data_IF_876798516244
#
_entry.id   IF_876798516244
#
_cell.length_a   1.000
_cell.length_b   1.000
_cell.length_c   1.000
_cell.angle_alpha   90.00
_cell.angle_beta   90.00
_cell.angle_gamma   90.00
#
_symmetry.space_group_name_H-M   'P 1'
#
loop_
_entity.id
_entity.type
_entity.pdbx_description
1 polymer ?
#
# COMPACT_ATOMS: atom_id res chain seq x y z
N UNK A 1 -1.26 -4.80 11.48
CA UNK A 1 -1.35 -6.22 10.75
C UNK A 1 -0.61 -6.59 9.26
N UNK A 2 -0.66 -7.37 8.98
CA UNK A 2 0.56 -7.49 7.79
C UNK A 2 -0.13 -7.88 6.74
N UNK A 3 -0.09 -6.77 5.75
CA UNK A 3 -0.35 -6.69 3.98
C UNK A 3 0.77 -6.84 3.46
N UNK A 4 0.44 -8.04 1.80
CA UNK A 4 1.25 -7.92 0.65
C UNK A 4 1.72 -6.81 -0.16
N UNK A 5 2.52 -6.26 0.12
CA UNK A 5 3.32 -5.11 -0.93
C UNK A 5 2.44 -5.35 -2.59
N UNK A 6 2.35 -6.48 -3.05
CA UNK A 6 1.55 -6.16 -3.70
C UNK A 6 0.10 -6.06 -4.13
N UNK A 7 -0.59 -6.06 -2.81
CA UNK A 7 -2.25 -5.66 -2.93
C UNK A 7 -1.84 -4.25 -2.73
N UNK A 8 -0.95 -3.08 -2.53
CA UNK A 8 -0.72 -2.02 -1.90
C UNK A 8 -0.26 -1.45 -3.00
N UNK A 9 0.62 -2.30 -3.82
CA UNK A 9 0.87 -1.70 -5.82
C UNK A 9 -0.02 -1.79 -6.49
N UNK A 10 -0.98 -2.83 -6.52
CA UNK A 10 -2.16 -2.94 -7.15
C UNK A 10 -3.51 -1.48 -6.96
N UNK A 11 -3.82 -1.03 -5.58
CA UNK A 11 -4.62 -0.86 -5.47
C UNK A 11 -4.03 0.67 -6.04
N UNK A 12 -2.43 1.03 -5.67
CA UNK A 12 -1.78 2.42 -6.17
C UNK A 12 -2.06 2.08 -7.78
N UNK A 13 -1.90 1.50 -8.63
CA UNK A 13 -2.46 1.82 -9.93
C UNK A 13 -3.37 1.74 -10.40
N UNK A 14 -4.40 1.15 -9.76
CA UNK A 14 -6.00 1.07 -9.81
C UNK A 14 -6.59 2.99 -9.79
N UNK A 15 -5.60 3.94 -8.62
CA UNK A 15 -5.82 4.84 -8.39
C UNK A 15 -4.87 5.88 -9.70
N UNK A 16 -4.53 5.23 -10.33
CA UNK A 16 -3.26 5.99 -11.34
C UNK A 16 -2.06 6.37 -10.91
N UNK A 17 -2.14 5.92 -9.49
CA UNK A 17 -0.54 6.67 -8.81
C UNK A 17 0.44 5.57 -9.15
N UNK A 18 1.05 5.71 -9.76
CA UNK A 18 2.12 5.03 -10.35
C UNK A 18 3.17 5.10 -10.31
N UNK A 19 3.51 6.31 -9.90
CA UNK A 19 4.85 7.10 -9.59
C UNK A 19 4.95 6.37 -7.75
N UNK A 20 3.80 6.33 -7.31
CA UNK A 20 3.81 5.67 -5.69
C UNK A 20 3.91 4.35 -5.83
N UNK A 21 3.34 3.52 -6.49
CA UNK A 21 3.60 2.40 -6.70
C UNK A 21 4.81 1.85 -6.78
N UNK A 22 5.37 2.65 -7.39
CA UNK A 22 7.30 1.94 -7.71
C UNK A 22 8.00 2.50 -6.37
N UNK A 23 7.47 3.63 -6.25
CA UNK A 23 8.20 3.94 -5.06
C UNK A 23 7.80 3.05 -3.48
N UNK A 24 6.60 2.52 -3.49
CA UNK A 24 6.77 1.31 -2.29
C UNK A 24 6.77 0.30 -3.28
N UNK A 25 7.28 -0.15 -4.75
CA UNK A 25 7.73 -1.52 -4.35
C UNK A 25 9.09 -1.38 -4.20
N UNK A 26 9.94 -0.23 -4.15
CA UNK A 26 11.34 0.03 -3.97
C UNK A 26 11.93 -0.09 -2.11
N UNK A 27 10.67 0.84 -1.61
CA UNK A 27 10.82 1.11 -0.41
C UNK A 27 10.14 0.26 0.55
N UNK A 28 9.43 -0.72 0.19
CA UNK A 28 9.14 -1.38 1.20
C UNK A 28 9.18 -3.03 1.19
N UNK A 29 9.64 -4.04 1.96
CA UNK A 29 9.66 -5.35 2.11
C UNK A 29 7.87 -5.79 1.50
N UNK A 30 8.46 -7.06 1.20
CA UNK A 30 7.33 -8.07 0.87
C UNK A 30 6.03 -7.66 1.55
N UNK A 31 6.04 -7.95 2.56
CA UNK A 31 5.51 -8.00 4.22
C UNK A 31 5.18 -7.21 4.66
N UNK A 32 4.09 -5.79 4.09
CA UNK A 32 3.89 -4.16 4.87
C UNK A 32 3.72 -4.43 6.22
N UNK A 33 3.69 -4.48 7.39
CA UNK A 33 3.00 -4.06 9.08
C UNK A 33 2.06 -2.61 8.89
N UNK A 34 0.96 -2.97 8.04
CA UNK A 34 0.29 -1.41 8.20
C UNK A 34 0.32 -0.90 9.80
N UNK A 35 0.54 -1.26 10.88
CA UNK A 35 1.21 -0.69 12.31
C UNK A 35 2.17 -0.20 12.40
N UNK A 36 2.92 -0.73 12.23
CA UNK A 36 4.56 -0.46 12.18
C UNK A 36 4.69 0.81 10.88
N UNK A 37 4.09 0.82 9.75
CA UNK A 37 4.44 1.39 8.51
C UNK A 37 3.21 2.03 8.75
N UNK A 38 2.10 2.70 9.44
CA UNK A 38 1.29 3.46 9.51
C UNK A 38 1.30 4.50 9.35
N UNK A 39 2.00 5.69 9.44
CA UNK A 39 2.93 7.05 8.92
C UNK A 39 3.24 6.97 7.54
N UNK A 40 3.86 5.93 7.03
CA UNK A 40 4.34 6.22 6.06
C UNK A 40 3.31 6.23 4.74
N UNK A 41 2.01 4.75 5.14
CA UNK A 41 0.62 4.79 4.21
C UNK A 41 -0.15 5.66 4.47
N UNK A 42 0.04 6.85 5.94
CA UNK A 42 -1.18 7.70 5.71
C UNK A 42 -0.13 9.28 4.56
N UNK A 43 1.39 9.15 4.86
CA UNK A 43 1.78 10.28 3.53
C UNK A 43 1.39 9.43 2.21
N UNK A 44 1.16 8.49 2.10
CA UNK A 44 0.65 7.63 0.83
C UNK A 44 -0.53 7.73 0.32
N UNK A 45 -1.23 8.40 1.39
CA UNK A 45 -2.70 8.27 1.45
C UNK A 45 -3.48 7.23 0.80
N UNK A 46 -2.61 6.22 1.54
CA UNK A 46 -3.69 5.07 1.58
C UNK A 46 -4.26 4.63 3.09
N UNK A 47 -5.52 4.80 3.01
CA UNK A 47 -6.37 4.38 4.20
C UNK A 47 -6.05 2.79 4.59
N UNK A 48 -5.96 2.40 5.60
CA UNK A 48 -5.69 0.72 5.87
C UNK A 48 -7.33 0.04 5.34
N UNK A 49 -8.49 1.02 5.46
CA UNK A 49 -9.54 0.23 4.71
C UNK A 49 -9.53 0.19 3.57
N UNK A 50 -9.08 0.74 2.51
CA UNK A 50 -8.97 0.89 1.18
C UNK A 50 -8.33 -0.67 1.09
N UNK A 51 -7.17 -0.62 2.18
CA UNK A 51 -6.16 -2.17 1.78
C UNK A 51 -6.91 -3.13 2.50
N UNK A 52 -7.88 -2.93 3.20
CA UNK A 52 -9.01 -4.44 3.58
C UNK A 52 -9.95 -4.57 2.80
N UNK A 53 -10.65 -3.88 1.66
CA UNK A 53 -11.16 -4.14 0.85
C UNK A 53 -11.13 -5.24 0.34
N UNK A 54 -11.53 -6.01 0.22
CA UNK A 54 -11.63 -7.75 -0.95
C UNK A 54 -11.67 -7.15 -2.34
N UNK A 55 -11.19 -7.04 -3.53
CA UNK A 55 -11.39 -6.49 -4.20
C UNK A 55 -12.48 -7.13 -5.29
N UNK A 56 -13.63 -6.89 -4.64
CA UNK A 56 -15.00 -8.07 -5.43
C UNK A 56 -15.16 -7.68 -7.09
#
# INVERSE_FOLDING_TARGET
MIIQKSVIIAKLRERGLDVRADFVDRELPDEVDTLRFGGLLSTLNLDLKELQAPSS
#
